data_IF_608719293224
#
_entry.id   IF_608719293224
#
_cell.length_a   1.000
_cell.length_b   1.000
_cell.length_c   1.000
_cell.angle_alpha   90.00
_cell.angle_beta   90.00
_cell.angle_gamma   90.00
#
_symmetry.space_group_name_H-M   'P 1'
#
loop_
_entity.id
_entity.type
_entity.pdbx_description
1 polymer ?
#
# COMPACT_ATOMS: atom_id res chain seq x y z
N UNK A 1 -14.60 -5.80 5.93
CA UNK A 1 -14.17 -6.83 6.66
C UNK A 1 -13.90 -7.03 7.93
N UNK A 2 -13.87 -8.04 8.43
CA UNK A 2 -13.68 -8.56 9.80
C UNK A 2 -12.07 -8.36 10.20
N UNK A 3 -11.80 -8.42 11.49
CA UNK A 3 -10.30 -8.31 11.83
C UNK A 3 -9.58 -9.85 11.50
N UNK A 4 -10.34 -10.72 11.70
CA UNK A 4 -10.00 -12.25 10.75
C UNK A 4 -10.07 -12.27 9.42
N UNK A 5 -10.62 -11.55 8.11
CA UNK A 5 -10.41 -11.57 7.28
C UNK A 5 -9.22 -10.52 7.04
N UNK A 6 -9.05 -9.28 7.76
CA UNK A 6 -8.05 -8.55 7.72
C UNK A 6 -6.43 -9.26 8.05
N UNK A 7 -6.54 -9.99 9.12
CA UNK A 7 -5.34 -10.89 9.26
C UNK A 7 -4.60 -12.19 8.54
N UNK A 8 -5.87 -12.40 7.96
CA UNK A 8 -5.62 -13.37 6.98
C UNK A 8 -5.21 -13.18 5.55
N UNK A 9 -5.70 -12.13 5.27
CA UNK A 9 -5.13 -11.46 4.00
C UNK A 9 -3.50 -11.11 4.06
N UNK A 10 -3.52 -10.32 5.41
CA UNK A 10 -1.62 -10.06 5.38
C UNK A 10 -0.46 -11.03 5.51
N UNK A 11 -1.64 -12.84 6.09
CA UNK A 11 -0.96 -14.05 6.37
C UNK A 11 -0.46 -14.21 5.08
N UNK A 12 -1.63 -14.36 4.08
CA UNK A 12 -1.46 -15.07 2.74
C UNK A 12 -0.57 -14.34 1.66
N UNK A 13 -0.78 -12.99 1.74
CA UNK A 13 0.69 -12.06 1.01
C UNK A 13 2.20 -12.51 1.54
N UNK A 14 1.99 -12.16 3.30
CA UNK A 14 3.03 -12.65 3.51
C UNK A 14 4.04 -13.43 3.52
N UNK A 15 3.03 -15.04 3.16
CA UNK A 15 3.56 -16.22 2.81
C UNK A 15 3.41 -16.46 1.12
N UNK A 16 3.28 -15.52 0.38
CA UNK A 16 3.08 -16.00 -1.37
C UNK A 16 1.67 -16.63 -1.54
N UNK A 17 0.66 -16.74 -0.64
CA UNK A 17 -0.46 -17.74 -0.72
C UNK A 17 -1.85 -16.92 -1.95
N UNK A 18 -1.34 -15.78 -2.09
CA UNK A 18 -2.19 -14.80 -3.09
C UNK A 18 -2.11 -15.34 -4.81
N UNK A 19 -2.56 -15.56 -5.61
CA UNK A 19 -2.38 -15.31 -7.03
C UNK A 19 -2.48 -13.80 -7.70
N UNK A 20 -1.79 -13.62 -8.51
CA UNK A 20 -1.14 -12.29 -8.77
C UNK A 20 -2.87 -11.17 -9.16
N UNK A 21 -3.73 -11.88 -9.56
CA UNK A 21 -5.26 -11.43 -9.97
C UNK A 21 -5.91 -11.14 -8.31
N UNK A 22 -5.92 -11.70 -7.29
CA UNK A 22 -5.81 -11.59 -6.14
C UNK A 22 -5.98 -10.45 -5.42
N UNK A 23 -4.68 -9.56 -5.39
CA UNK A 23 -4.01 -8.18 -5.18
C UNK A 23 -4.67 -7.37 -5.77
N UNK A 24 -5.25 -6.82 -5.02
CA UNK A 24 -6.13 -5.30 -5.96
C UNK A 24 -5.44 -4.49 -4.42
N UNK A 25 -6.06 -2.86 -5.28
CA UNK A 25 -5.98 -2.07 -4.90
C UNK A 25 -6.04 -1.46 -3.09
N UNK A 26 -7.29 -2.34 -2.72
CA UNK A 26 -7.82 -2.07 -1.71
C UNK A 26 -7.30 -2.96 -0.58
N UNK A 27 -6.73 -4.03 -0.90
CA UNK A 27 -6.02 -5.06 -0.55
C UNK A 27 -4.78 -4.67 -0.32
N UNK A 28 -4.05 -3.66 -0.56
CA UNK A 28 -2.92 -3.19 -0.53
C UNK A 28 -3.45 -1.77 0.43
N UNK A 29 -4.46 -1.03 0.12
CA UNK A 29 -4.83 -0.29 1.65
C UNK A 29 -5.10 -1.29 3.03
N UNK A 30 -5.20 -2.26 2.91
CA UNK A 30 -5.80 -3.05 4.00
C UNK A 30 -4.82 -3.54 4.76
N UNK A 31 -3.53 -4.04 4.45
CA UNK A 31 -2.04 -4.23 4.68
C UNK A 31 -1.44 -3.44 5.05
N UNK A 32 -1.69 -1.90 4.61
CA UNK A 32 -1.08 -1.07 4.50
C UNK A 32 -1.38 -0.59 6.06
N UNK A 33 -2.68 -0.43 6.25
CA UNK A 33 -3.27 0.11 7.73
C UNK A 33 -2.38 -1.28 8.87
N UNK A 34 -2.37 -2.57 8.58
CA UNK A 34 -2.29 -3.45 9.47
C UNK A 34 -0.44 -2.93 9.67
N UNK A 35 0.06 -2.81 9.17
CA UNK A 35 1.48 -2.29 9.25
C UNK A 35 1.38 -1.45 10.40
N UNK A 36 1.11 -0.29 9.83
CA UNK A 36 1.01 1.18 10.56
C UNK A 36 0.24 0.95 11.88
N UNK A 37 -0.79 0.09 12.31
CA UNK A 37 -1.02 0.09 13.11
C UNK A 37 0.48 -0.74 14.55
N UNK A 38 0.99 -1.62 13.90
CA UNK A 38 2.16 -2.28 14.63
C UNK A 38 3.36 -1.36 14.41
N UNK A 39 3.66 -0.25 13.27
CA UNK A 39 4.90 0.10 13.37
C UNK A 39 4.83 1.68 13.23
N UNK A 40 5.82 2.60 12.99
CA UNK A 40 5.82 3.87 12.00
C UNK A 40 5.74 3.59 10.60
N UNK A 41 5.79 4.90 10.15
CA UNK A 41 5.55 4.96 8.83
C UNK A 41 6.68 4.49 8.10
N UNK A 42 8.33 4.42 8.23
CA UNK A 42 9.21 3.84 7.92
C UNK A 42 9.20 2.83 7.67
N UNK A 43 9.43 1.74 8.56
CA UNK A 43 9.00 0.38 9.18
C UNK A 43 7.88 -0.45 8.70
N UNK A 44 6.74 0.37 8.35
CA UNK A 44 5.43 0.26 8.06
C UNK A 44 6.00 -0.24 6.18
N UNK A 45 6.67 1.14 6.02
CA UNK A 45 6.91 1.06 4.46
C UNK A 45 8.05 0.12 4.25
N UNK A 46 9.08 -0.04 5.09
CA UNK A 46 10.22 -1.18 4.47
C UNK A 46 9.22 -2.33 4.85
N UNK A 47 8.37 -3.15 5.49
CA UNK A 47 7.85 -4.06 5.48
C UNK A 47 6.43 -4.60 4.75
N UNK A 48 6.25 -3.41 4.03
CA UNK A 48 5.50 -3.12 2.73
C UNK A 48 6.30 -4.06 1.59
N UNK A 49 7.04 -2.82 1.29
CA UNK A 49 8.54 -3.07 0.15
C UNK A 49 9.00 -4.61 0.00
N UNK A 50 9.40 -5.09 1.91
CA UNK A 50 9.83 -6.59 1.55
C UNK A 50 9.01 -7.77 1.22
N UNK A 51 7.47 -7.81 1.60
CA UNK A 51 6.52 -8.20 0.99
C UNK A 51 6.25 -8.65 0.16
N UNK A 52 5.83 -7.34 -0.86
CA UNK A 52 5.12 -7.23 -2.21
C UNK A 52 6.33 -7.22 -2.94
N UNK A 53 8.52 -7.06 -2.83
CA UNK A 53 9.19 -7.78 -3.37
C UNK A 53 8.75 -9.28 -3.52
N UNK A 54 8.86 -9.72 -2.55
CA UNK A 54 9.33 -11.18 -2.37
C UNK A 54 7.81 -11.83 -3.09
N UNK A 55 6.84 -11.24 -2.82
CA UNK A 55 5.56 -11.63 -3.57
C UNK A 55 5.44 -11.39 -5.10
N UNK A 56 6.26 -10.38 -5.47
CA UNK A 56 6.21 -10.35 -7.10
C UNK A 56 6.99 -10.48 -8.15
N UNK A 57 8.89 -11.50 -7.08
CA UNK A 57 9.50 -12.62 -7.00
C UNK A 57 8.55 -13.76 -7.14
N UNK A 58 7.82 -14.26 -6.20
CA UNK A 58 7.24 -15.69 -6.08
C UNK A 58 6.24 -15.75 -6.99
N UNK A 59 5.88 -15.05 -8.09
CA UNK A 59 4.84 -15.09 -9.06
C UNK A 59 6.07 -14.62 -10.51
N UNK A 60 7.40 -14.22 -10.56
CA UNK A 60 7.87 -14.14 -11.64
C UNK A 60 7.58 -12.89 -12.37
N UNK A 61 6.97 -12.04 -12.11
CA UNK A 61 6.88 -10.20 -12.50
C UNK A 61 7.14 -9.55 -11.73
N UNK A 62 7.16 -8.26 -12.83
CA UNK A 62 8.13 -6.83 -12.24
C UNK A 62 6.59 -6.19 -12.25
N UNK A 63 5.99 -6.45 -10.87
CA UNK A 63 5.29 -5.68 -10.36
C UNK A 63 5.06 -4.23 -9.84
N UNK A 64 6.68 -4.83 -8.49
CA UNK A 64 7.17 -3.96 -7.53
C UNK A 64 6.89 -2.25 -7.95
N UNK A 65 6.59 -1.44 -7.60
CA UNK A 65 6.25 -0.09 -7.46
C UNK A 65 6.84 0.84 -6.43
N UNK A 66 8.14 1.41 -6.50
CA UNK A 66 8.97 1.76 -4.87
C UNK A 66 8.13 3.47 -4.56
N UNK A 67 7.59 4.52 -5.29
CA UNK A 67 7.10 5.17 -5.29
C UNK A 67 5.45 5.08 -5.21
N UNK A 68 5.02 4.54 -6.02
CA UNK A 68 3.51 4.39 -5.21
C UNK A 68 3.23 3.12 -4.04
N UNK A 69 4.22 2.79 -3.19
CA UNK A 69 4.22 1.85 -2.87
C UNK A 69 4.16 2.88 -1.31
N UNK A 70 5.33 3.79 -1.00
CA UNK A 70 5.38 4.93 -0.15
C UNK A 70 3.79 6.01 -0.03
N UNK A 71 3.95 6.19 -1.31
CA UNK A 71 2.50 7.39 -1.49
C UNK A 71 1.57 6.51 -0.94
N UNK A 72 0.61 5.56 -0.82
CA UNK A 72 0.17 4.75 -0.80
C UNK A 72 -0.06 4.77 1.08
N UNK A 73 1.10 4.18 1.59
CA UNK A 73 1.67 4.16 3.01
C UNK A 73 1.25 5.43 3.70
N UNK A 74 2.13 6.85 2.84
CA UNK A 74 2.02 8.29 3.79
C UNK A 74 0.33 8.61 3.31
N UNK A 75 -0.74 8.15 2.23
CA UNK A 75 -1.58 8.52 2.19
C UNK A 75 -2.34 7.68 3.69
N UNK A 76 -2.25 6.52 3.67
CA UNK A 76 -3.48 5.71 4.62
C UNK A 76 -2.67 6.03 5.83
N UNK A 77 -1.69 6.36 6.66
CA UNK A 77 -1.05 6.94 7.69
C UNK A 77 -2.23 8.27 8.16
N UNK A 78 -2.04 8.91 7.03
CA UNK A 78 -3.34 10.11 6.74
C UNK A 78 -4.61 10.39 7.51
N UNK A 79 -4.83 8.56 7.14
CA UNK A 79 -6.37 8.18 7.29
C UNK A 79 -6.53 7.24 8.38
N UNK A 80 -5.75 6.57 8.61
CA UNK A 80 -5.47 5.49 9.98
C UNK A 80 -6.22 6.22 11.36
N UNK A 81 -6.88 6.09 12.04
CA UNK A 81 -7.28 5.89 13.38
C UNK A 81 -6.80 4.94 14.77
N UNK A 82 -5.79 5.25 15.18
CA UNK A 82 -5.29 3.69 16.09
C UNK A 82 -6.54 4.19 17.34
N UNK A 83 -6.93 4.73 17.36
CA UNK A 83 -8.16 4.42 18.60
C UNK A 83 -9.92 3.76 18.22
N UNK A 84 -9.54 3.21 16.90
CA UNK A 84 -10.65 2.48 16.77
C UNK A 84 -10.10 1.02 16.48
N UNK A 85 -11.20 0.03 16.44
CA UNK A 85 -11.26 -1.47 15.96
C UNK A 85 -10.13 -1.13 14.79
N UNK A 86 -9.10 -2.29 14.31
CA UNK A 86 -8.59 -2.40 12.86
C UNK A 86 -9.65 -2.77 11.93
N UNK A 87 -10.86 -3.21 11.57
CA UNK A 87 -11.67 -3.49 10.56
C UNK A 87 -12.25 -1.87 10.55
N UNK A 88 -12.85 -1.07 11.34
CA UNK A 88 -13.18 0.61 11.59
C UNK A 88 -12.18 1.43 11.11
N UNK A 89 -10.88 1.48 11.26
CA UNK A 89 -9.88 1.82 10.40
C UNK A 89 -9.84 1.53 9.37
N UNK A 90 -9.35 0.27 8.94
CA UNK A 90 -9.38 0.02 7.30
C UNK A 90 -10.66 0.17 6.73
N UNK A 91 -12.05 0.25 7.21
CA UNK A 91 -13.22 0.93 6.04
C UNK A 91 -12.71 2.95 5.84
N UNK A 92 -12.72 3.17 7.08
CA UNK A 92 -12.13 4.55 7.45
C UNK A 92 -10.91 5.06 6.13
N UNK A 93 -10.08 4.39 5.69
CA UNK A 93 -9.14 4.61 4.71
C UNK A 93 -9.63 3.92 3.16
N UNK A 94 -10.14 3.02 3.19
CA UNK A 94 -11.12 2.18 2.04
C UNK A 94 -11.68 3.89 1.90
N UNK A 95 -12.90 4.04 2.50
CA UNK A 95 -13.86 4.97 2.02
C UNK A 95 -12.75 6.29 2.01
N UNK A 96 -11.89 6.43 2.40
CA UNK A 96 -10.97 8.18 1.65
C UNK A 96 -9.95 7.44 0.68
N UNK A 97 -9.73 6.36 -0.30
CA UNK A 97 -8.36 5.94 -0.53
C UNK A 97 -8.96 5.12 -1.47
N UNK A 98 -10.31 4.53 -1.62
CA UNK A 98 -10.54 3.90 -2.78
C UNK A 98 -10.93 4.31 -4.28
N UNK A 99 -10.06 5.59 -4.95
CA UNK A 99 -9.92 6.11 -6.06
C UNK A 99 -8.37 5.49 -6.28
N UNK A 100 -7.73 4.44 -6.81
CA UNK A 100 -6.11 4.43 -7.16
C UNK A 100 -5.78 5.74 -7.62
N UNK A 101 -7.15 6.17 -8.75
CA UNK A 101 -6.14 7.29 -9.65
C UNK A 101 -5.99 8.83 -8.69
N UNK A 102 -6.55 8.92 -7.51
CA UNK A 102 -5.64 9.43 -6.73
C UNK A 102 -3.96 10.27 -6.67
N UNK A 103 -3.40 9.02 -6.98
CA UNK A 103 -2.07 9.48 -6.77
C UNK A 103 -2.11 10.31 -8.40
N UNK A 104 -2.58 10.78 -9.31
CA UNK A 104 -2.19 11.51 -10.59
C UNK A 104 -2.90 13.02 -10.07
N UNK A 105 -3.04 13.04 -8.58
CA UNK A 105 -3.55 14.45 -8.37
C UNK A 105 -1.96 14.78 -7.79
N UNK A 106 -1.18 13.85 -7.56
CA UNK A 106 0.18 14.72 -6.75
C UNK A 106 0.88 14.63 -7.95
N UNK A 107 1.23 13.40 -8.76
CA UNK A 107 2.04 12.77 -9.64
C UNK A 107 1.65 12.91 -10.92
N UNK A 108 2.00 13.67 -12.16
CA UNK A 108 1.70 13.34 -13.44
C UNK A 108 2.50 11.99 -14.10
N UNK A 109 1.80 11.98 -14.68
CA UNK A 109 1.59 10.21 -15.70
C UNK A 109 3.03 9.79 -16.16
N UNK A 110 3.83 10.87 -16.58
CA UNK A 110 5.37 10.88 -17.12
C UNK A 110 5.93 10.90 -15.98
N UNK A 111 6.31 11.49 -14.44
CA UNK A 111 6.91 11.44 -13.98
C UNK A 111 6.73 10.14 -13.10
N UNK A 112 5.48 10.04 -12.46
CA UNK A 112 5.07 8.69 -11.84
C UNK A 112 5.89 7.02 -12.49
N UNK A 113 5.76 7.64 -13.89
CA UNK A 113 6.18 6.60 -15.17
C UNK A 113 7.44 6.13 -15.22
N UNK A 114 8.53 7.14 -14.86
CA UNK A 114 9.90 7.14 -14.86
C UNK A 114 11.13 6.03 -14.04
N UNK A 115 11.38 5.38 -15.07
CA UNK A 115 12.47 4.86 -13.89
C UNK A 115 12.71 5.09 -12.43
N UNK A 116 13.12 6.35 -12.57
CA UNK A 116 13.64 6.78 -10.77
C UNK A 116 12.21 6.56 -10.25
N UNK A 117 11.16 6.86 -10.38
CA UNK A 117 9.93 6.82 -9.41
C UNK A 117 9.54 5.33 -9.04
N UNK A 118 9.43 4.62 -10.38
CA UNK A 118 9.23 3.33 -9.82
C UNK A 118 10.85 2.17 -9.44
N UNK A 119 11.92 2.61 -9.24
CA UNK A 119 12.90 1.88 -8.38
C UNK A 119 13.16 2.99 -7.14
N UNK A 120 12.82 3.61 -6.97
CA UNK A 120 13.42 4.80 -5.88
C UNK A 120 11.73 5.78 -5.44
N UNK A 121 12.36 6.98 -4.65
CA UNK A 121 11.24 7.56 -4.48
C UNK A 121 11.63 9.01 -5.09
N UNK A 122 10.68 9.28 -5.33
CA UNK A 122 10.22 11.03 -6.17
C UNK A 122 9.18 11.30 -5.59
N UNK A 123 9.49 12.73 -5.09
CA UNK A 123 8.86 13.92 -4.65
C UNK A 123 7.75 13.84 -5.84
N UNK A 124 5.88 14.41 -5.46
CA UNK A 124 5.41 14.45 -6.26
C UNK A 124 5.44 15.62 -7.43
N UNK A 125 5.24 16.04 -7.96
CA UNK A 125 5.60 17.22 -9.27
C UNK A 125 3.80 17.91 -9.75
N UNK A 126 2.81 17.61 -9.00
CA UNK A 126 2.00 18.15 -9.31
C UNK A 126 0.96 18.77 -7.69
N UNK A 127 1.53 18.04 -6.78
CA UNK A 127 0.63 18.55 -5.19
C UNK A 127 1.57 17.86 -4.16
N UNK A 128 1.90 18.88 -3.19
CA UNK A 128 2.64 17.85 -2.07
C UNK A 128 1.79 16.89 -1.47
N UNK A 129 2.27 15.59 -0.93
CA UNK A 129 1.37 14.75 -0.35
C UNK A 129 0.91 15.32 1.15
#
# INVERSE_FOLDING_TARGET
MTDTEILTLVDRLERCLLANQEFHHKDHLTVAVVYLYSADVADATDKMRASLSRFAAHLNVSLYHETMTRFWIRMAEKHIDRCRPLAESVERVHHALNDKNLVHQFYSREWLGSPEARTGWVEPDLQEI
#
